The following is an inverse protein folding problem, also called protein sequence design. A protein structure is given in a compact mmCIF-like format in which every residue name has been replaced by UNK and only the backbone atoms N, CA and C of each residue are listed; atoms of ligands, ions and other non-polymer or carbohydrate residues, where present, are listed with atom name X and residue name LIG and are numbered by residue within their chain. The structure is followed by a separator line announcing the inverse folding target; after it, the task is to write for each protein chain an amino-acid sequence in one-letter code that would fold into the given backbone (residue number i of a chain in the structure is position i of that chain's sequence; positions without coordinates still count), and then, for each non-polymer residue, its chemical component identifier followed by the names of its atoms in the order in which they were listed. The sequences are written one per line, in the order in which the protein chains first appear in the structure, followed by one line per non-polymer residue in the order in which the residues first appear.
data_IF_758292852300
#
_entry.id   IF_758292852300
#
_cell.length_a   1.000
_cell.length_b   1.000
_cell.length_c   1.000
_cell.angle_alpha   90.00
_cell.angle_beta   90.00
_cell.angle_gamma   90.00
#
_symmetry.space_group_name_H-M   'P 1'
#
loop_
_entity.id
_entity.type
_entity.pdbx_description
1 polymer ?
#
# COMPACT_ATOMS: atom_id res chain seq x y z
N UNK A 1 1.23 -10.19 -14.46
CA UNK A 1 2.73 -9.87 -14.04
C UNK A 1 1.98 -8.30 -13.92
N UNK A 2 1.89 -7.81 -12.97
CA UNK A 2 1.86 -6.09 -12.34
C UNK A 2 3.01 -5.76 -12.34
N UNK A 3 3.48 -4.95 -13.09
CA UNK A 3 4.88 -4.13 -12.91
C UNK A 3 4.08 -2.78 -12.31
N UNK A 4 4.14 -2.05 -10.96
CA UNK A 4 3.91 -0.83 -10.46
C UNK A 4 4.69 0.17 -11.19
N UNK A 5 4.86 0.79 -12.10
CA UNK A 5 5.17 2.37 -12.30
C UNK A 5 3.95 2.75 -13.57
N UNK A 6 3.39 3.78 -13.32
CA UNK A 6 2.58 4.67 -14.27
C UNK A 6 3.36 5.77 -15.05
N UNK A 7 3.91 5.47 -16.14
CA UNK A 7 4.65 6.35 -16.34
C UNK A 7 4.01 7.79 -17.26
N UNK A 8 4.06 8.89 -16.18
CA UNK A 8 3.49 10.26 -16.46
C UNK A 8 2.99 11.11 -15.75
N UNK A 9 2.76 10.69 -13.99
CA UNK A 9 2.27 11.15 -12.96
C UNK A 9 3.25 12.52 -12.70
N UNK A 10 2.86 14.22 -12.56
CA UNK A 10 3.44 15.32 -12.36
C UNK A 10 4.10 15.64 -11.36
N UNK A 11 3.55 14.76 -10.17
CA UNK A 11 4.19 14.65 -8.92
C UNK A 11 5.40 14.37 -8.48
N UNK A 12 5.81 13.19 -9.58
CA UNK A 12 7.14 12.38 -9.54
C UNK A 12 8.65 13.20 -9.94
N UNK A 13 8.53 14.58 -10.28
CA UNK A 13 9.34 15.07 -10.68
C UNK A 13 10.06 16.41 -9.40
N UNK A 14 9.18 16.66 -8.16
CA UNK A 14 9.56 17.16 -7.15
C UNK A 14 9.91 16.49 -5.79
N UNK A 15 9.75 15.34 -5.86
CA UNK A 15 10.37 14.64 -4.99
C UNK A 15 11.54 14.24 -4.99
N UNK A 16 12.57 14.43 -3.78
CA UNK A 16 14.07 14.48 -3.80
C UNK A 16 14.23 12.89 -4.61
N UNK A 17 15.33 12.74 -5.57
CA UNK A 17 15.89 11.67 -6.09
C UNK A 17 16.21 10.53 -5.41
N UNK A 18 14.80 9.68 -6.01
CA UNK A 18 14.62 8.53 -4.81
C UNK A 18 15.30 7.68 -5.81
N UNK A 19 16.94 7.58 -6.33
CA UNK A 19 17.65 6.47 -6.75
C UNK A 19 16.84 5.02 -6.05
N UNK A 20 15.93 4.66 -7.33
CA UNK A 20 15.80 3.45 -6.62
C UNK A 20 14.88 2.67 -5.70
N UNK A 21 13.82 3.29 -5.69
CA UNK A 21 12.56 2.60 -4.43
C UNK A 21 11.87 1.71 -5.08
N UNK A 22 12.40 0.66 -5.39
CA UNK A 22 11.89 -0.26 -6.20
C UNK A 22 11.23 -1.20 -5.32
N UNK A 23 9.93 -1.73 -5.00
CA UNK A 23 9.52 -2.64 -3.89
C UNK A 23 9.70 -4.22 -5.27
N UNK A 24 10.51 -4.77 -4.61
CA UNK A 24 9.77 -6.14 -5.48
C UNK A 24 8.68 -7.22 -4.91
N UNK A 25 8.36 -7.68 -5.51
CA UNK A 25 7.31 -8.91 -5.56
C UNK A 25 7.48 -9.77 -4.18
N UNK A 26 7.27 -10.21 -3.05
CA UNK A 26 7.56 -11.70 -1.93
C UNK A 26 6.40 -12.17 -1.79
N UNK A 27 6.56 -13.67 -2.75
CA UNK A 27 5.38 -14.85 -2.64
C UNK A 27 5.44 -15.02 -0.78
N UNK A 28 5.87 -14.82 0.07
CA UNK A 28 6.02 -15.17 0.95
C UNK A 28 4.53 -13.63 1.97
N UNK A 29 5.09 -12.59 2.02
CA UNK A 29 4.70 -11.28 2.45
C UNK A 29 3.27 -11.80 1.66
N UNK A 30 2.98 -12.47 0.10
CA UNK A 30 1.50 -12.37 -0.24
C UNK A 30 0.93 -13.34 0.67
N UNK A 31 1.56 -14.83 0.84
CA UNK A 31 0.83 -15.57 1.81
C UNK A 31 0.32 -15.18 3.55
N UNK A 32 1.20 -14.11 4.26
CA UNK A 32 0.95 -13.69 5.17
C UNK A 32 -0.42 -12.90 4.95
N UNK A 33 -0.25 -11.62 3.81
CA UNK A 33 -1.37 -10.94 3.40
C UNK A 33 -3.06 -11.88 3.43
N UNK A 34 -2.41 -12.94 2.71
CA UNK A 34 -3.92 -14.08 2.30
C UNK A 34 -4.49 -14.74 4.18
N UNK A 35 -3.69 -14.94 4.86
CA UNK A 35 -3.68 -16.00 5.68
C UNK A 35 -4.29 -14.69 6.73
N UNK A 36 -3.68 -13.55 6.64
CA UNK A 36 -4.47 -12.46 7.77
C UNK A 36 -5.46 -11.28 7.17
N UNK A 37 -5.65 -11.53 5.88
CA UNK A 37 -6.88 -10.50 5.85
C UNK A 37 -7.91 -10.16 6.72
N UNK A 38 -8.33 -11.41 6.78
CA UNK A 38 -9.69 -11.06 7.85
C UNK A 38 -9.49 -10.65 9.22
N UNK A 39 -8.26 -11.31 9.86
CA UNK A 39 -8.00 -11.07 11.23
C UNK A 39 -6.30 -11.37 11.38
N UNK A 40 -6.24 -9.41 11.19
CA UNK A 40 -4.40 -9.14 11.31
C UNK A 40 -3.46 -9.06 12.03
N UNK A 41 -4.53 -10.51 13.25
CA UNK A 41 -3.40 -10.21 14.17
C UNK A 41 -1.94 -11.52 13.88
N UNK A 42 -1.91 -12.09 13.28
CA UNK A 42 -0.68 -13.21 13.24
C UNK A 42 0.10 -11.81 12.37
N UNK A 43 0.00 -11.09 11.79
CA UNK A 43 1.18 -10.38 11.16
C UNK A 43 2.74 -10.25 11.97
N UNK A 44 3.73 -10.13 11.83
CA UNK A 44 4.61 -9.90 12.36
C UNK A 44 5.42 -8.78 12.67
N UNK A 45 5.60 -8.46 14.11
CA UNK A 45 5.80 -7.23 14.35
C UNK A 45 7.09 -6.22 13.67
N UNK A 46 8.26 -6.84 13.02
CA UNK A 46 9.10 -6.38 11.85
C UNK A 46 7.86 -5.93 10.28
N UNK A 47 7.08 -6.31 10.57
CA UNK A 47 6.45 -5.87 9.23
C UNK A 47 5.27 -4.54 9.13
N UNK A 48 4.87 -4.54 8.05
CA UNK A 48 3.51 -3.21 8.08
C UNK A 48 2.72 -4.18 6.95
N UNK A 49 1.26 -3.37 7.37
CA UNK A 49 0.38 -3.72 6.39
C UNK A 49 -0.71 -2.62 5.96
N UNK A 50 -0.82 -2.38 4.99
CA UNK A 50 -1.97 -1.67 4.63
C UNK A 50 -3.18 -2.87 3.91
N UNK A 51 -4.37 -2.19 4.02
CA UNK A 51 -5.58 -2.65 3.85
C UNK A 51 -6.58 -1.67 3.29
N UNK A 52 -7.37 -1.97 2.35
CA UNK A 52 -8.88 -1.63 1.91
C UNK A 52 -10.18 -2.33 1.47
N UNK A 53 -11.05 -1.70 1.24
CA UNK A 53 -12.00 -2.49 1.20
C UNK A 53 -12.48 -2.84 -0.08
N UNK A 54 -12.60 -3.57 -0.84
CA UNK A 54 -12.77 -3.81 -2.47
C UNK A 54 -14.00 -4.42 -2.69
N UNK A 55 -14.74 -4.12 -4.42
CA UNK A 55 -15.66 -4.95 -4.47
C UNK A 55 -15.30 -6.09 -5.40
N UNK A 56 -15.67 -7.35 -4.35
CA UNK A 56 -15.21 -8.39 -4.84
C UNK A 56 -17.41 -8.80 -5.50
N UNK A 57 -17.49 -8.76 -6.40
CA UNK A 57 -18.72 -9.17 -6.94
C UNK A 57 -18.82 -10.21 -8.13
N UNK A 58 -19.14 -11.66 -7.92
CA UNK A 58 -19.04 -12.86 -8.47
C UNK A 58 -20.41 -12.63 -9.96
N UNK A 59 -20.79 -11.65 -10.11
CA UNK A 59 -22.12 -11.50 -10.90
C UNK A 59 -21.46 -10.56 -12.22
N UNK A 60 -20.66 -9.86 -11.77
CA UNK A 60 -19.47 -8.56 -12.58
C UNK A 60 -18.68 -9.56 -12.70
N UNK A 61 -17.90 -9.38 -13.91
CA UNK A 61 -16.16 -9.66 -14.03
C UNK A 61 -15.67 -8.46 -13.08
N UNK A 62 -15.19 -8.62 -12.09
CA UNK A 62 -14.50 -7.59 -11.48
C UNK A 62 -13.43 -7.96 -11.52
N UNK A 63 -12.94 -7.36 -13.32
CA UNK A 63 -11.08 -7.36 -12.75
C UNK A 63 -10.56 -6.69 -11.79
N UNK A 64 -9.94 -7.70 -11.19
CA UNK A 64 -9.62 -6.96 -9.67
C UNK A 64 -8.38 -5.96 -10.13
N UNK A 65 -7.54 -6.07 -11.42
CA UNK A 65 -6.80 -4.99 -11.60
C UNK A 65 -7.46 -3.24 -11.84
N UNK A 66 -8.74 -3.37 -12.13
CA UNK A 66 -9.90 -2.05 -11.41
C UNK A 66 -9.80 -1.92 -10.19
N UNK A 67 -10.07 -2.69 -9.07
CA UNK A 67 -10.38 -2.62 -7.72
C UNK A 67 -9.35 -2.02 -7.72
N UNK A 68 -7.74 -3.00 -7.69
CA UNK A 68 -6.56 -2.43 -6.98
C UNK A 68 -6.33 -1.26 -7.44
N UNK A 69 -6.69 -0.88 -8.67
CA UNK A 69 -5.95 0.26 -9.48
C UNK A 69 -6.93 1.55 -8.56
N UNK A 70 -8.13 1.32 -8.45
CA UNK A 70 -8.75 2.07 -7.68
C UNK A 70 -8.51 2.38 -6.36
N UNK A 71 -8.07 1.50 -5.55
CA UNK A 71 -7.62 1.64 -4.10
C UNK A 71 -6.30 2.67 -4.33
N UNK A 72 -5.16 2.06 -5.30
CA UNK A 72 -3.70 2.78 -5.39
C UNK A 72 -3.92 4.00 -5.25
N UNK A 73 -5.05 4.47 -6.79
CA UNK A 73 -5.75 5.76 -6.55
C UNK A 73 -5.47 6.86 -5.91
N UNK A 74 -6.81 5.94 -4.91
CA UNK A 74 -7.01 6.59 -3.49
C UNK A 74 -5.84 6.98 -3.11
N UNK A 75 -4.81 5.93 -2.78
CA UNK A 75 -3.76 6.19 -1.50
C UNK A 75 -3.03 7.53 -2.20
N UNK A 76 -3.04 7.51 -3.35
CA UNK A 76 -1.92 8.20 -3.68
C UNK A 76 -2.69 10.08 -3.52
N UNK A 77 -4.25 10.01 -4.42
CA UNK A 77 -5.10 11.15 -4.28
C UNK A 77 -5.02 11.79 -2.64
N UNK A 78 -4.96 10.32 -1.27
CA UNK A 78 -4.70 11.17 -0.13
C UNK A 78 -3.76 11.82 0.05
N UNK A 79 -2.42 11.53 -0.29
CA UNK A 79 -0.86 12.56 -0.26
C UNK A 79 -0.80 13.72 -1.09
N UNK A 80 -2.27 14.29 -1.85
CA UNK A 80 -1.93 15.72 -1.90
C UNK A 80 -2.57 16.68 -1.02
N UNK A 81 -3.64 16.00 0.35
CA UNK A 81 -4.17 16.43 1.34
C UNK A 81 -2.89 17.07 2.22
N UNK A 82 -1.92 16.62 2.40
CA UNK A 82 -0.52 17.24 2.95
C UNK A 82 0.32 17.66 1.92
N UNK A 83 1.07 18.85 2.39
CA UNK A 83 2.18 19.36 1.65
C UNK A 83 3.02 18.29 2.27
N UNK A 84 3.86 17.32 1.80
CA UNK A 84 4.80 16.64 1.33
C UNK A 84 6.42 17.69 0.17
N UNK A 85 5.86 18.78 0.37
CA UNK A 85 6.99 19.22 -0.65
C UNK A 85 7.91 19.91 0.33
N UNK A 86 8.11 20.03 1.60
CA UNK A 86 8.95 20.59 2.53
C UNK A 86 9.20 19.38 3.53
N UNK A 87 8.85 18.62 3.63
CA UNK A 87 9.38 17.79 4.11
C UNK A 87 8.81 16.22 4.37
N UNK A 88 8.91 15.00 4.15
CA UNK A 88 8.12 13.96 3.86
C UNK A 88 7.77 13.34 5.35
N UNK A 89 7.31 14.28 6.15
CA UNK A 89 6.65 14.12 7.04
C UNK A 89 5.68 13.04 7.52
N UNK A 90 5.79 11.74 8.01
CA UNK A 90 4.56 10.59 8.81
C UNK A 90 3.13 11.56 8.48
N UNK A 91 1.74 11.24 7.74
CA UNK A 91 0.71 12.15 8.45
C UNK A 91 -0.02 10.77 8.34
N UNK A 92 -1.47 10.63 9.83
CA UNK A 92 -2.05 9.91 9.38
C UNK A 92 -3.02 9.15 8.56
N UNK A 93 -3.27 10.07 8.11
CA UNK A 93 -3.96 10.75 6.89
C UNK A 93 -3.56 10.17 5.30
N UNK A 94 -2.38 9.64 5.53
CA UNK A 94 -2.13 9.77 3.99
C UNK A 94 -1.28 8.25 4.44
N UNK A 95 -1.40 7.37 5.90
CA UNK A 95 -0.58 5.74 6.28
C UNK A 95 -0.50 4.88 5.12
N UNK A 96 -1.57 4.91 4.28
CA UNK A 96 -1.69 3.77 3.55
C UNK A 96 -0.49 4.33 1.89
N UNK A 97 -0.39 5.67 2.14
CA UNK A 97 0.44 6.30 0.81
C UNK A 97 1.64 6.40 1.50
N UNK A 98 2.20 6.71 2.57
CA UNK A 98 3.18 6.53 3.13
C UNK A 98 3.70 5.18 3.21
N UNK A 99 3.31 4.03 3.66
CA UNK A 99 3.64 2.70 3.78
C UNK A 99 4.27 2.04 2.12
N UNK A 100 3.24 2.40 0.84
CA UNK A 100 3.91 2.50 -0.60
C UNK A 100 5.12 2.85 -0.94
N UNK A 101 4.98 4.19 -0.01
CA UNK A 101 6.32 4.88 -0.95
C UNK A 101 7.45 5.06 0.46
N UNK A 102 7.57 4.08 1.58
CA UNK A 102 8.21 4.03 2.52
C UNK A 102 10.00 3.53 1.42
N UNK A 103 10.90 4.29 1.29
CA UNK A 103 11.85 3.97 0.60
C UNK A 103 12.61 2.67 1.64
N UNK A 104 12.51 2.56 3.11
CA UNK A 104 13.17 1.65 3.58
C UNK A 104 12.51 -0.24 3.25
N UNK A 105 11.41 0.00 2.86
CA UNK A 105 10.65 -1.09 2.24
C UNK A 105 10.66 -1.48 1.08
N UNK A 106 11.29 -2.80 0.59
CA UNK A 106 11.99 -3.17 -0.37
C UNK A 106 11.31 -4.64 -1.32
N UNK A 107 10.47 -4.99 -0.29
CA UNK A 107 9.64 -6.10 -0.49
C UNK A 107 7.82 -5.91 0.10
N UNK A 108 7.27 -6.08 -0.89
CA UNK A 108 6.14 -6.34 -0.67
C UNK A 108 4.79 -7.60 -1.28
N UNK A 109 3.70 -7.78 -0.42
CA UNK A 109 3.20 -9.08 -1.26
C UNK A 109 1.61 -8.74 -0.73
N UNK A 110 0.66 -9.00 -2.10
CA UNK A 110 -0.55 -8.36 -1.51
C UNK A 110 -2.04 -9.60 -2.21
N UNK A 111 -2.92 -9.63 -1.44
CA UNK A 111 -4.04 -10.70 -1.37
C UNK A 111 -5.10 -10.08 -1.03
N UNK A 112 -5.81 -10.76 -2.17
CA UNK A 112 -7.67 -10.11 -1.34
C UNK A 112 -8.14 -11.23 -1.52
N UNK A 113 -8.96 -11.29 -0.37
CA UNK A 113 -10.22 -12.06 0.02
C UNK A 113 -11.75 -11.35 0.65
N UNK A 114 -13.10 -12.06 0.78
CA UNK A 114 -13.75 -11.70 0.88
C UNK A 114 -14.07 -12.16 2.56
N UNK A 115 -14.29 -11.22 3.30
CA UNK A 115 -14.58 -11.02 4.53
C UNK A 115 -15.27 -10.42 5.42
N UNK A 116 -16.38 -11.29 6.29
CA UNK A 116 -17.37 -10.62 6.77
C UNK A 116 -18.63 -9.71 5.76
N UNK A 117 -18.84 -10.08 4.70
CA UNK A 117 -19.47 -9.91 3.67
C UNK A 117 -18.77 -8.96 2.76
N UNK A 118 -17.69 -8.52 2.38
CA UNK A 118 -17.25 -7.19 2.20
C UNK A 118 -15.98 -8.07 1.47
N UNK A 119 -15.38 -7.69 0.23
CA UNK A 119 -14.00 -7.51 -0.39
C UNK A 119 -13.37 -7.47 0.50
N UNK A 120 -11.92 -7.32 0.74
CA UNK A 120 -10.85 -7.15 1.10
C UNK A 120 -9.80 -7.06 0.12
N UNK A 121 -8.63 -6.12 0.23
CA UNK A 121 -7.36 -6.05 -0.12
C UNK A 121 -6.47 -5.38 0.93
N UNK A 122 -5.40 -6.76 1.28
CA UNK A 122 -4.36 -6.34 2.24
C UNK A 122 -3.01 -6.28 1.36
N UNK A 123 -2.06 -5.65 1.56
CA UNK A 123 -0.43 -5.35 1.35
C UNK A 123 0.09 -5.80 2.56
N UNK A 124 1.11 -6.77 2.24
CA UNK A 124 2.08 -6.42 3.56
C UNK A 124 3.44 -5.77 3.32
N UNK A 125 4.45 -5.85 4.12
CA UNK A 125 5.38 -4.89 3.39
C UNK A 125 6.82 -5.54 4.46
N UNK A 126 8.01 -5.63 3.86
CA UNK A 126 9.11 -6.04 4.63
C UNK A 126 9.71 -5.13 5.74
N UNK A 127 9.35 -3.86 6.07
CA UNK A 127 9.55 -2.96 6.68
C UNK A 127 8.61 -2.70 7.58
N UNK A 128 8.33 -2.61 9.02
CA UNK A 128 7.72 -1.24 9.78
C UNK A 128 7.69 -0.29 9.72
N UNK A 129 6.56 0.44 9.06
CA UNK A 129 6.77 1.99 9.36
C UNK A 129 7.04 2.65 10.58
N UNK A 130 7.68 3.31 10.49
CA UNK A 130 8.90 4.04 11.45
C UNK A 130 8.72 6.20 11.39
N UNK A 131 7.75 6.51 11.66
CA UNK A 131 7.53 7.99 11.79
C UNK A 131 8.84 8.56 12.26
N UNK A 132 9.70 9.15 11.66
CA UNK A 132 10.76 9.93 12.42
C UNK A 132 10.44 11.37 13.20
N UNK A 133 9.27 11.30 12.79
CA UNK A 133 8.70 12.67 13.86
C UNK A 133 8.42 12.25 15.18
N UNK A 134 8.60 12.83 16.15
CA UNK A 134 8.00 12.78 17.79
C UNK A 134 6.83 12.88 18.04
N UNK A 135 6.22 12.01 18.82
CA UNK A 135 4.83 11.82 19.07
C UNK A 135 4.33 13.25 19.54
N UNK A 136 4.05 14.47 19.15
CA UNK A 136 3.74 15.68 19.82
C UNK A 136 2.20 15.87 19.92
#
# INVERSE_FOLDING_TARGET
MLVFLFPGDPLLNRAFSADNIFQSWDCKLEQIAKSQICSPDGIPPEYDYSYDVITLDPTFITDITVQTRAVLKKATKNAEVVDLSVEPIYHRLIRGYSMMVYGKSTRIGCSMNYCDGRGRLMCVYDKKFVSIAPDV
#
